data_IF_151314928694
#
_entry.id   IF_151314928694
#
_cell.length_a   1.000
_cell.length_b   1.000
_cell.length_c   1.000
_cell.angle_alpha   90.00
_cell.angle_beta   90.00
_cell.angle_gamma   90.00
#
_symmetry.space_group_name_H-M   'P 1'
#
loop_
_entity.id
_entity.type
_entity.pdbx_description
1 polymer ?
#
# COMPACT_ATOMS: atom_id res chain seq x y z
N UNK A 1 -6.70 1.37 -22.30
CA UNK A 1 -6.20 2.59 -20.91
C UNK A 1 -7.48 3.39 -21.40
N UNK A 2 -7.66 4.64 -20.36
CA UNK A 2 -8.55 4.98 -19.71
C UNK A 2 -8.11 6.45 -18.95
N UNK A 3 -8.41 7.83 -19.15
CA UNK A 3 -7.89 8.88 -18.24
C UNK A 3 -6.54 9.02 -18.53
N UNK A 4 -5.59 8.78 -19.74
CA UNK A 4 -4.87 8.97 -20.58
C UNK A 4 -4.82 10.43 -21.14
N UNK A 5 -3.83 11.72 -20.59
CA UNK A 5 -4.36 13.42 -21.11
C UNK A 5 -2.90 13.38 -21.71
N UNK A 6 -2.79 13.79 -22.71
CA UNK A 6 -1.23 14.24 -23.36
C UNK A 6 -1.04 15.42 -23.05
N UNK A 7 -1.40 16.25 -22.53
CA UNK A 7 -0.80 17.62 -21.63
C UNK A 7 -0.64 17.35 -20.11
N UNK A 8 0.87 17.35 -20.10
CA UNK A 8 1.70 17.36 -19.10
C UNK A 8 1.52 18.20 -17.87
N UNK A 9 0.72 19.16 -18.38
CA UNK A 9 0.23 20.74 -17.33
C UNK A 9 -0.48 20.19 -16.78
N UNK A 10 -1.61 19.10 -16.30
CA UNK A 10 -2.44 19.08 -15.62
C UNK A 10 -2.19 18.40 -14.34
N UNK A 11 -2.14 19.40 -13.18
CA UNK A 11 -1.94 18.85 -11.86
C UNK A 11 -2.29 17.73 -11.26
N UNK A 12 -3.81 17.63 -11.72
CA UNK A 12 -4.82 16.56 -10.90
C UNK A 12 -3.71 15.39 -11.69
N UNK A 13 -2.95 14.86 -12.67
CA UNK A 13 -2.92 13.53 -13.26
C UNK A 13 -1.54 13.38 -12.74
N UNK A 14 -0.97 12.69 -11.77
CA UNK A 14 0.46 12.51 -11.27
C UNK A 14 0.83 10.88 -11.58
N UNK A 15 -0.18 10.07 -12.39
CA UNK A 15 0.02 9.25 -12.93
C UNK A 15 0.46 8.72 -14.42
N UNK A 16 1.49 8.92 -14.98
CA UNK A 16 1.70 9.20 -16.36
C UNK A 16 2.22 7.85 -17.16
N UNK A 17 1.84 7.50 -18.75
CA UNK A 17 3.04 7.31 -19.77
C UNK A 17 3.10 8.10 -20.72
N UNK A 18 4.37 8.04 -21.16
CA UNK A 18 4.90 9.19 -22.31
C UNK A 18 3.89 8.72 -23.49
N UNK A 19 3.91 9.67 -24.29
CA UNK A 19 3.51 9.86 -26.03
C UNK A 19 4.86 8.47 -26.44
N UNK A 20 5.91 9.15 -26.43
CA UNK A 20 6.67 8.33 -26.67
C UNK A 20 6.73 6.77 -26.44
N UNK A 21 6.62 6.57 -25.25
CA UNK A 21 6.00 5.33 -24.75
C UNK A 21 4.62 4.23 -25.44
N UNK A 22 3.70 5.21 -25.16
CA UNK A 22 2.62 4.43 -26.09
C UNK A 22 3.08 4.57 -27.69
N UNK A 23 3.53 5.29 -28.64
CA UNK A 23 3.90 4.84 -29.21
C UNK A 23 4.86 4.15 -30.17
N UNK A 24 5.56 3.77 -29.29
CA UNK A 24 6.70 2.58 -29.64
C UNK A 24 5.48 1.25 -29.27
N UNK A 25 4.30 1.13 -29.25
CA UNK A 25 3.51 -0.13 -28.39
C UNK A 25 3.40 -0.51 -29.96
N UNK A 26 3.74 -1.52 -30.14
CA UNK A 26 3.62 -2.25 -31.54
C UNK A 26 2.54 -3.43 -31.43
N UNK A 27 3.03 -4.36 -30.24
CA UNK A 27 2.69 -5.78 -29.88
C UNK A 27 2.06 -5.52 -28.41
N UNK A 28 1.66 -6.93 -27.84
CA UNK A 28 0.80 -7.37 -26.98
C UNK A 28 1.94 -6.93 -26.00
N UNK A 29 3.42 -7.69 -26.73
CA UNK A 29 4.15 -7.72 -25.90
C UNK A 29 5.00 -6.53 -25.51
N UNK A 30 4.98 -5.69 -26.56
CA UNK A 30 5.33 -4.77 -25.60
C UNK A 30 4.75 -3.59 -24.91
N UNK A 31 3.46 -4.08 -25.02
CA UNK A 31 2.20 -3.19 -23.74
C UNK A 31 2.21 -4.50 -22.30
N UNK A 32 3.06 -5.59 -22.55
CA UNK A 32 2.82 -6.04 -20.86
C UNK A 32 4.52 -5.44 -20.63
N UNK A 33 4.86 -5.02 -21.53
CA UNK A 33 6.40 -4.36 -20.53
C UNK A 33 6.11 -3.06 -20.39
N UNK A 34 5.16 -2.04 -20.25
CA UNK A 34 5.10 -0.76 -20.31
C UNK A 34 4.95 -0.12 -18.70
N UNK A 35 5.48 0.74 -18.59
CA UNK A 35 4.75 1.10 -17.24
C UNK A 35 4.38 2.49 -17.12
N UNK A 36 3.61 2.75 -16.29
CA UNK A 36 3.25 3.89 -15.99
C UNK A 36 4.00 4.02 -14.73
N UNK A 37 4.31 5.60 -14.47
CA UNK A 37 5.16 6.00 -13.48
C UNK A 37 4.72 7.38 -12.33
N UNK A 38 4.59 7.17 -11.44
CA UNK A 38 4.48 8.66 -10.82
C UNK A 38 5.07 9.76 -10.95
N UNK A 39 4.46 11.41 -11.34
CA UNK A 39 5.45 11.88 -11.48
C UNK A 39 6.27 12.94 -10.26
N UNK A 40 7.67 12.97 -10.49
CA UNK A 40 8.30 13.65 -9.04
C UNK A 40 8.21 15.00 -8.74
N UNK A 41 7.67 15.46 -9.41
CA UNK A 41 7.18 17.05 -9.28
C UNK A 41 6.70 17.22 -8.36
N UNK A 42 6.01 16.26 -7.15
CA UNK A 42 5.65 17.01 -6.54
C UNK A 42 6.20 16.25 -5.12
N UNK A 43 5.61 16.51 -3.97
CA UNK A 43 6.43 16.09 -2.72
C UNK A 43 5.74 15.21 -2.28
N UNK A 44 5.14 14.67 -2.34
CA UNK A 44 4.27 14.12 -1.91
C UNK A 44 4.46 12.59 -2.84
N UNK A 45 4.79 11.41 -2.30
CA UNK A 45 4.02 9.90 -2.92
C UNK A 45 2.83 9.59 -3.12
N UNK A 46 2.30 9.58 -1.97
CA UNK A 46 0.58 9.49 -1.68
C UNK A 46 -0.07 10.15 -3.15
N UNK A 47 -1.12 9.34 -3.57
CA UNK A 47 -2.19 9.81 -4.17
C UNK A 47 -3.59 10.45 -3.17
N UNK A 48 -4.40 11.55 -3.63
CA UNK A 48 -5.55 11.97 -3.12
C UNK A 48 -6.90 11.46 -3.77
N UNK A 49 -7.88 11.57 -3.49
CA UNK A 49 -9.21 10.76 -4.05
C UNK A 49 -10.04 11.97 -5.36
N UNK A 50 -9.56 13.10 -5.07
CA UNK A 50 -9.39 14.12 -6.36
C UNK A 50 -8.89 14.01 -7.42
N UNK A 51 -8.03 13.23 -7.60
CA UNK A 51 -6.73 12.75 -8.25
C UNK A 51 -7.49 11.93 -9.73
N UNK A 52 -6.68 12.27 -11.10
CA UNK A 52 -7.61 11.59 -12.19
C UNK A 52 -6.46 10.11 -11.88
N UNK A 53 -7.51 9.11 -11.97
CA UNK A 53 -6.83 7.93 -11.69
C UNK A 53 -6.47 6.94 -13.43
N UNK A 54 -5.27 6.58 -13.92
CA UNK A 54 -5.24 5.87 -14.79
C UNK A 54 -5.84 4.07 -14.73
N UNK A 55 -6.37 4.03 -16.05
CA UNK A 55 -6.81 2.68 -15.36
C UNK A 55 -6.72 1.54 -16.50
N UNK A 56 -6.57 0.71 -16.77
CA UNK A 56 -6.13 -0.59 -17.54
C UNK A 56 -6.69 -1.86 -17.39
N UNK A 57 -7.60 -2.30 -18.40
CA UNK A 57 -8.04 -3.77 -18.83
C UNK A 57 -6.61 -4.96 -18.53
N UNK A 58 -7.57 -6.10 -17.86
CA UNK A 58 -6.64 -7.04 -17.94
C UNK A 58 -6.67 -7.72 -19.51
N UNK A 59 -5.65 -8.34 -19.99
CA UNK A 59 -5.72 -8.96 -21.32
C UNK A 59 -6.88 -9.85 -21.30
N UNK A 60 -7.94 -9.32 -22.31
CA UNK A 60 -9.27 -10.70 -22.51
C UNK A 60 -9.20 -11.53 -24.00
N UNK A 61 -9.19 -12.26 -24.19
CA UNK A 61 -9.61 -12.70 -25.49
C UNK A 61 -11.05 -12.51 -25.73
N UNK A 62 -11.60 -11.80 -26.43
CA UNK A 62 -12.78 -11.54 -27.19
C UNK A 62 -13.21 -12.29 -28.31
N UNK A 63 -14.05 -12.99 -28.26
CA UNK A 63 -14.57 -14.10 -29.37
C UNK A 63 -15.73 -13.00 -30.34
N UNK A 64 -15.61 -12.56 -30.87
CA UNK A 64 -16.51 -11.78 -32.06
C UNK A 64 -17.66 -13.07 -32.68
N UNK A 65 -17.93 -12.73 -32.19
CA UNK A 65 -19.65 -13.61 -33.15
C UNK A 65 -20.16 -13.23 -34.25
N UNK A 66 -20.07 -13.45 -35.59
CA UNK A 66 -20.49 -13.00 -36.86
C UNK A 66 -21.97 -13.40 -37.07
N UNK A 67 -23.03 -13.34 -36.30
CA UNK A 67 -24.22 -13.75 -36.33
C UNK A 67 -24.87 -12.51 -36.74
N UNK A 68 -24.46 -11.34 -37.16
CA UNK A 68 -25.72 -10.25 -37.94
C UNK A 68 -25.91 -9.20 -36.81
N UNK A 69 -25.84 -9.67 -35.74
CA UNK A 69 -26.22 -8.60 -34.41
C UNK A 69 -25.38 -7.80 -33.57
N UNK A 70 -25.43 -7.05 -33.56
CA UNK A 70 -24.34 -5.99 -32.09
C UNK A 70 -24.30 -6.85 -31.41
N UNK A 71 -22.95 -6.74 -31.11
CA UNK A 71 -22.30 -7.93 -30.16
C UNK A 71 -21.43 -6.56 -29.01
N UNK A 72 -22.47 -6.14 -28.06
CA UNK A 72 -21.73 -5.63 -26.80
C UNK A 72 -20.72 -5.77 -25.67
N UNK A 73 -19.91 -5.59 -26.23
CA UNK A 73 -18.65 -5.94 -25.55
C UNK A 73 -18.17 -4.76 -24.24
N UNK A 74 -18.33 -6.00 -22.77
CA UNK A 74 -17.81 -5.25 -21.84
C UNK A 74 -16.97 -5.05 -21.59
N UNK A 75 -15.91 -4.18 -21.35
CA UNK A 75 -14.33 -4.05 -20.91
C UNK A 75 -14.21 -3.82 -19.64
N UNK A 76 -13.96 -4.39 -18.32
CA UNK A 76 -13.76 -4.17 -17.25
C UNK A 76 -12.27 -3.28 -16.89
N UNK A 77 -12.50 -2.21 -16.40
CA UNK A 77 -11.23 -1.00 -16.41
C UNK A 77 -11.02 -1.26 -14.75
N UNK A 78 -9.67 -1.66 -14.15
CA UNK A 78 -9.18 -2.06 -12.90
C UNK A 78 -8.06 -0.52 -13.04
N UNK A 79 -8.26 0.43 -11.94
CA UNK A 79 -7.33 1.37 -11.31
C UNK A 79 -5.83 0.86 -11.44
N UNK A 80 -4.81 1.24 -11.77
CA UNK A 80 -3.79 0.96 -11.16
C UNK A 80 -2.97 1.05 -9.79
N UNK A 81 -3.92 1.55 -9.37
CA UNK A 81 -3.63 1.52 -7.59
C UNK A 81 -4.66 1.30 -6.69
N UNK A 82 -4.40 0.92 -5.87
CA UNK A 82 -4.74 0.61 -4.24
C UNK A 82 -5.48 1.54 -3.61
N UNK A 83 -6.04 1.68 -2.89
CA UNK A 83 -6.59 2.74 -1.88
C UNK A 83 -6.28 2.09 -0.53
N UNK A 84 -5.85 2.88 0.59
CA UNK A 84 -5.50 2.58 1.78
C UNK A 84 -5.94 3.26 2.50
N UNK A 85 -6.78 2.51 3.71
CA UNK A 85 -7.32 3.07 4.60
C UNK A 85 -6.80 3.08 6.07
N UNK A 86 -6.56 3.59 6.86
CA UNK A 86 -6.11 3.26 8.39
C UNK A 86 -7.45 4.21 9.48
N UNK A 87 -7.39 3.61 10.28
CA UNK A 87 -8.15 3.64 11.44
C UNK A 87 -7.45 3.24 12.82
N UNK A 88 -7.93 4.02 13.44
CA UNK A 88 -6.72 3.85 15.00
C UNK A 88 -7.86 3.91 15.81
N UNK A 89 -8.52 2.64 16.68
CA UNK A 89 -9.45 2.42 17.05
C UNK A 89 -9.41 1.72 18.41
N UNK A 90 -10.37 1.80 19.40
CA UNK A 90 -10.37 1.23 20.74
C UNK A 90 -8.78 1.44 21.36
N UNK A 91 -8.05 2.61 20.98
CA UNK A 91 -6.75 2.78 21.83
C UNK A 91 -6.34 3.52 22.81
N UNK A 92 -7.19 3.44 23.96
CA UNK A 92 -6.81 3.95 25.42
C UNK A 92 -5.43 4.60 25.93
N UNK A 93 -5.39 5.76 25.71
CA UNK A 93 -4.24 6.60 26.26
C UNK A 93 -3.47 7.34 24.82
N UNK A 94 -3.68 6.40 23.66
CA UNK A 94 -3.29 7.02 22.94
C UNK A 94 -4.06 7.98 21.82
N UNK A 95 -2.95 9.26 21.74
CA UNK A 95 -3.17 10.10 21.57
C UNK A 95 -1.94 10.24 19.61
N UNK A 96 -2.57 10.12 18.73
CA UNK A 96 -1.72 10.01 17.34
C UNK A 96 -1.85 11.63 16.94
N UNK A 97 -0.43 11.99 16.09
CA UNK A 97 -0.53 13.36 16.35
C UNK A 97 0.21 13.49 14.40
N UNK A 98 1.05 12.45 14.41
CA UNK A 98 1.42 12.39 13.10
C UNK A 98 1.13 11.18 12.20
N UNK A 99 1.38 10.79 10.66
CA UNK A 99 1.23 9.97 9.79
C UNK A 99 2.39 10.36 9.11
N UNK A 100 2.83 9.00 8.46
CA UNK A 100 3.29 9.26 7.12
C UNK A 100 3.70 7.98 6.36
N UNK A 101 3.95 7.83 5.34
CA UNK A 101 3.80 6.76 4.46
C UNK A 101 5.29 6.56 3.78
N UNK A 102 6.33 5.52 3.51
CA UNK A 102 7.44 5.37 3.02
C UNK A 102 8.08 4.26 2.51
N UNK A 103 8.80 4.45 1.36
CA UNK A 103 8.69 3.37 0.04
C UNK A 103 7.36 3.61 -0.48
N UNK A 104 7.13 4.36 -1.24
CA UNK A 104 6.05 4.49 -2.02
C UNK A 104 6.11 4.15 -3.45
N UNK A 105 5.74 2.90 -3.98
CA UNK A 105 6.30 2.90 -5.56
C UNK A 105 5.86 3.95 -6.45
N UNK A 106 7.24 3.95 -7.27
CA UNK A 106 6.92 5.23 -8.39
C UNK A 106 6.62 4.81 -9.63
N UNK A 107 6.34 3.41 -9.69
CA UNK A 107 6.16 2.97 -11.20
C UNK A 107 5.42 1.51 -10.94
N UNK A 108 4.32 1.25 -11.88
CA UNK A 108 3.83 0.18 -11.65
C UNK A 108 3.27 -0.74 -13.47
N UNK A 109 3.39 -1.68 -14.07
CA UNK A 109 3.07 -2.20 -15.49
C UNK A 109 1.64 -1.29 -15.36
N UNK A 110 1.56 -1.82 -17.12
CA UNK A 110 0.16 -1.11 -16.86
C UNK A 110 -0.92 -2.64 -17.25
N UNK A 111 -0.23 -3.44 -18.11
CA UNK A 111 -0.82 -4.81 -17.71
C UNK A 111 0.16 -5.87 -16.67
N UNK A 112 -0.75 -6.48 -16.14
CA UNK A 112 -0.24 -7.44 -15.12
C UNK A 112 0.62 -8.39 -15.65
N UNK A 113 1.95 -8.20 -15.55
CA UNK A 113 2.52 -9.87 -16.10
C UNK A 113 2.09 -10.74 -15.90
N UNK A 114 2.35 -12.21 -16.38
CA UNK A 114 2.11 -13.41 -15.83
C UNK A 114 3.05 -14.06 -14.71
N UNK A 115 4.24 -13.50 -14.66
CA UNK A 115 5.51 -13.80 -14.00
C UNK A 115 5.47 -12.77 -12.92
N UNK A 116 4.88 -12.98 -11.75
CA UNK A 116 5.22 -12.25 -10.46
C UNK A 116 6.27 -11.24 -10.40
N UNK A 117 7.44 -11.69 -11.18
CA UNK A 117 8.42 -10.62 -11.34
C UNK A 117 8.49 -8.89 -10.78
N UNK A 118 8.80 -8.72 -9.75
CA UNK A 118 8.33 -7.50 -9.02
C UNK A 118 9.21 -6.52 -9.89
N UNK A 119 8.72 -5.78 -10.47
CA UNK A 119 9.53 -4.44 -11.40
C UNK A 119 10.92 -4.15 -9.88
N UNK A 120 11.76 -4.20 -10.64
CA UNK A 120 13.09 -3.57 -10.02
C UNK A 120 12.69 -2.01 -9.62
N UNK A 121 11.84 -1.79 -9.02
CA UNK A 121 11.49 -0.39 -8.46
C UNK A 121 13.14 0.20 -7.62
N UNK A 122 13.56 0.82 -8.35
CA UNK A 122 14.87 1.78 -7.96
C UNK A 122 14.52 3.11 -7.12
N UNK A 123 12.96 3.80 -7.79
CA UNK A 123 12.67 4.81 -7.11
C UNK A 123 11.95 4.65 -6.43
N UNK A 124 11.82 5.42 -4.92
CA UNK A 124 10.39 5.33 -4.10
C UNK A 124 10.79 6.70 -3.72
N UNK A 125 9.15 6.90 -3.28
CA UNK A 125 9.06 8.33 -2.45
C UNK A 125 9.06 7.49 -0.93
N UNK A 126 8.96 9.18 -0.58
CA UNK A 126 8.56 9.33 1.41
C UNK A 126 7.27 10.35 1.59
N UNK A 127 6.25 9.75 1.57
CA UNK A 127 5.65 10.99 2.36
C UNK A 127 6.18 11.97 3.07
N UNK A 128 5.70 13.32 2.94
CA UNK A 128 6.24 13.99 4.31
C UNK A 128 5.00 13.66 5.62
N UNK A 129 5.45 14.20 6.79
CA UNK A 129 4.53 14.05 7.81
C UNK A 129 3.41 14.85 7.42
N UNK A 130 1.62 13.85 7.98
CA UNK A 130 0.83 14.36 8.20
C UNK A 130 -0.03 14.60 9.31
N UNK A 131 -0.57 15.31 9.60
CA UNK A 131 -1.07 15.78 10.75
C UNK A 131 -2.25 15.05 10.60
N UNK A 132 -2.88 14.44 11.94
CA UNK A 132 -4.10 14.17 12.38
C UNK A 132 -5.09 14.91 12.03
N UNK A 133 -5.99 14.87 11.66
CA UNK A 133 -7.23 15.94 11.72
C UNK A 133 -7.81 16.33 13.38
N UNK A 134 -8.36 15.13 14.30
CA UNK A 134 -8.63 15.25 15.06
C UNK A 134 -7.68 14.75 16.22
N UNK A 135 -8.21 14.75 17.54
CA UNK A 135 -7.29 13.98 19.04
C UNK A 135 -8.34 13.25 19.67
N UNK A 136 -7.53 11.16 19.25
CA UNK A 136 -8.41 10.71 20.13
C UNK A 136 -9.13 9.44 19.15
N UNK A 137 -9.99 8.45 19.90
CA UNK A 137 -10.47 7.21 19.17
C UNK A 137 -10.80 7.91 18.01
N UNK A 138 -10.75 7.23 17.08
CA UNK A 138 -11.41 7.00 15.76
C UNK A 138 -10.73 7.94 14.46
N UNK A 139 -9.22 8.53 14.80
CA UNK A 139 -8.75 9.12 13.66
C UNK A 139 -8.39 7.91 12.38
N UNK A 140 -8.71 8.22 11.78
CA UNK A 140 -9.16 8.19 10.08
C UNK A 140 -7.97 8.66 9.17
N UNK A 141 -7.37 8.04 8.24
CA UNK A 141 -6.87 8.92 7.03
C UNK A 141 -6.57 7.60 5.90
N UNK A 142 -6.30 8.29 4.93
CA UNK A 142 -6.50 7.48 3.82
C UNK A 142 -5.53 8.10 2.40
N UNK A 143 -4.79 6.74 1.73
CA UNK A 143 -4.26 7.86 0.64
C UNK A 143 -4.01 6.56 -0.65
N UNK A 144 -3.53 6.90 -1.58
CA UNK A 144 -3.42 5.85 -2.82
C UNK A 144 -2.18 5.51 -3.19
N UNK A 145 -1.66 4.17 -3.69
CA UNK A 145 -0.64 3.91 -4.07
C UNK A 145 -0.17 3.19 -5.26
N UNK A 146 0.55 3.00 -6.08
CA UNK A 146 0.98 2.02 -7.11
C UNK A 146 0.70 1.41 -6.38
N UNK A 147 0.21 -0.24 -7.28
CA UNK A 147 0.87 -1.28 -6.19
C UNK A 147 1.96 -2.04 -6.65
N UNK A 148 2.00 -2.72 -5.33
CA UNK A 148 3.15 -3.28 -5.22
C UNK A 148 3.12 -4.76 -4.43
N UNK A 149 4.14 -5.77 -5.54
CA UNK A 149 3.53 -7.05 -5.51
C UNK A 149 4.54 -7.77 -4.84
N UNK A 150 5.63 -7.29 -3.91
CA UNK A 150 6.83 -7.97 -3.35
C UNK A 150 6.72 -9.05 -2.47
N UNK A 151 7.59 -9.90 -2.32
CA UNK A 151 7.93 -11.06 -1.52
C UNK A 151 8.69 -10.88 -0.50
N UNK A 152 8.20 -11.84 0.39
CA UNK A 152 9.35 -11.61 1.89
C UNK A 152 10.76 -11.98 1.36
N UNK A 153 11.76 -11.20 2.20
CA UNK A 153 13.25 -11.32 2.19
C UNK A 153 13.59 -12.94 2.84
N UNK A 154 12.45 -12.74 4.39
CA UNK A 154 13.08 -13.89 4.60
C UNK A 154 11.68 -14.33 5.37
N UNK A 155 11.39 -16.17 5.44
CA UNK A 155 9.83 -16.06 6.14
C UNK A 155 9.78 -16.55 7.47
N UNK A 156 8.66 -15.91 7.76
CA UNK A 156 8.15 -15.59 9.32
C UNK A 156 7.51 -16.98 9.63
N UNK A 157 7.83 -17.99 10.74
CA UNK A 157 7.26 -18.85 10.74
C UNK A 157 6.26 -18.67 11.52
N UNK A 158 6.29 -18.54 12.76
CA UNK A 158 5.02 -17.94 13.90
C UNK A 158 3.76 -17.23 13.01
N UNK A 159 2.71 -17.98 13.88
CA UNK A 159 1.27 -16.88 13.43
C UNK A 159 1.18 -15.83 14.79
N UNK A 160 -0.36 -15.02 14.34
CA UNK A 160 -0.85 -14.64 14.87
C UNK A 160 0.28 -13.27 15.60
N UNK A 161 -0.46 -13.08 16.31
CA UNK A 161 0.31 -11.74 17.03
C UNK A 161 2.07 -11.82 17.56
N UNK A 162 2.48 -12.84 17.33
CA UNK A 162 3.93 -13.21 17.13
C UNK A 162 5.24 -12.92 16.36
N UNK A 163 3.66 -13.88 15.06
CA UNK A 163 4.48 -13.51 13.94
C UNK A 163 4.44 -11.79 13.28
N UNK A 164 3.36 -11.18 13.31
CA UNK A 164 2.95 -9.72 12.78
C UNK A 164 3.95 -8.98 13.44
N UNK A 165 4.57 -9.05 15.06
CA UNK A 165 5.60 -8.25 15.21
C UNK A 165 7.19 -8.25 14.83
N UNK A 166 7.13 -9.89 13.91
CA UNK A 166 8.66 -9.93 13.08
C UNK A 166 7.92 -8.79 11.82
N UNK A 167 6.86 -8.82 11.42
CA UNK A 167 7.01 -7.95 10.12
C UNK A 167 7.70 -6.70 10.30
N UNK A 168 7.65 -5.79 11.28
CA UNK A 168 8.68 -4.27 11.70
C UNK A 168 10.03 -4.62 12.18
N UNK A 169 10.41 -6.12 12.25
CA UNK A 169 11.57 -6.01 13.01
C UNK A 169 12.91 -5.58 12.00
N UNK A 170 13.74 -5.19 12.83
CA UNK A 170 14.87 -4.42 11.99
C UNK A 170 16.41 -5.33 12.37
N UNK A 171 16.96 -5.51 11.29
CA UNK A 171 18.01 -5.99 11.83
C UNK A 171 19.58 -5.25 12.34
N UNK A 172 19.71 -6.07 13.11
CA UNK A 172 20.41 -5.32 14.20
C UNK A 172 22.02 -4.62 13.49
N UNK A 173 22.17 -3.50 13.90
CA UNK A 173 23.64 -3.06 13.04
C UNK A 173 24.80 -2.63 14.35
N UNK A 174 25.67 -3.16 14.43
CA UNK A 174 26.51 -3.72 15.19
C UNK A 174 25.60 -3.63 17.20
N UNK A 175 26.37 -3.34 18.19
CA UNK A 175 25.35 -3.11 19.33
C UNK A 175 24.82 -2.24 19.64
N UNK A 176 23.88 -1.34 18.41
CA UNK A 176 22.97 -0.37 18.78
C UNK A 176 21.44 -0.77 18.49
N UNK A 177 20.79 -1.39 20.00
CA UNK A 177 19.94 -1.65 19.85
C UNK A 177 18.55 -0.94 19.29
N UNK A 178 18.77 0.83 19.17
CA UNK A 178 18.27 1.68 18.96
C UNK A 178 17.93 2.50 17.45
N UNK A 179 19.19 1.74 16.47
CA UNK A 179 18.35 1.89 15.16
C UNK A 179 17.11 1.63 14.78
N UNK A 180 16.45 2.31 14.77
CA UNK A 180 15.18 2.30 13.84
C UNK A 180 14.89 2.30 12.20
N UNK A 181 15.47 2.33 11.68
CA UNK A 181 16.08 2.93 10.31
C UNK A 181 17.40 2.15 9.60
N UNK A 182 17.56 1.37 10.34
CA UNK A 182 18.59 -0.71 9.94
C UNK A 182 17.18 -0.81 8.67
N UNK A 183 17.73 -1.87 7.85
CA UNK A 183 16.95 -2.94 7.22
C UNK A 183 15.81 -3.54 7.56
N UNK A 184 15.38 -3.94 7.26
CA UNK A 184 14.23 -5.38 7.34
C UNK A 184 14.51 -6.61 7.97
N UNK A 185 14.45 -7.18 8.45
CA UNK A 185 14.53 -8.75 8.60
C UNK A 185 14.02 -9.59 8.26
N UNK A 186 12.58 -9.33 8.24
CA UNK A 186 11.52 -10.27 6.80
C UNK A 186 10.68 -10.29 6.26
N UNK A 187 10.57 -8.78 6.04
CA UNK A 187 9.71 -7.98 5.14
C UNK A 187 10.88 -7.51 3.89
N UNK A 188 10.27 -7.05 2.28
CA UNK A 188 11.28 -6.90 1.65
C UNK A 188 12.46 -5.39 1.95
N UNK A 189 12.96 -5.14 1.21
CA UNK A 189 13.69 -4.26 1.61
C UNK A 189 12.83 -2.53 1.07
N UNK A 190 12.51 -2.85 0.29
CA UNK A 190 11.79 -1.65 -0.33
C UNK A 190 9.80 -1.30 0.07
N UNK A 191 9.51 -2.80 1.53
CA UNK A 191 8.33 -2.55 1.37
C UNK A 191 7.78 -1.13 1.78
N UNK A 192 6.47 -0.86 1.42
CA UNK A 192 5.61 0.34 2.08
C UNK A 192 5.47 -0.12 3.31
N UNK A 193 5.61 1.36 4.18
CA UNK A 193 5.41 1.10 5.44
C UNK A 193 4.90 2.53 6.07
N UNK A 194 3.80 2.02 6.61
CA UNK A 194 2.94 3.50 7.24
C UNK A 194 3.70 3.55 8.70
N UNK A 195 4.02 4.80 8.82
CA UNK A 195 4.62 5.05 10.35
C UNK A 195 3.51 5.95 11.06
N UNK A 196 3.01 5.94 12.67
CA UNK A 196 2.04 6.51 13.18
C UNK A 196 3.25 6.97 14.52
N UNK A 197 3.16 7.55 14.73
CA UNK A 197 3.46 8.88 16.08
C UNK A 197 2.60 9.45 16.72
N UNK A 198 2.63 9.25 18.42
CA UNK A 198 1.66 10.23 18.89
C UNK A 198 1.98 10.13 20.26
N UNK A 199 1.17 10.58 20.94
CA UNK A 199 1.37 10.39 22.88
C UNK A 199 0.95 9.71 23.33
N UNK A 200 1.34 8.79 24.54
CA UNK A 200 0.58 7.69 25.11
C UNK A 200 0.95 7.74 26.40
N UNK A 201 0.05 7.25 27.13
CA UNK A 201 -0.22 7.39 28.89
C UNK A 201 -0.95 6.35 28.95
N UNK A 202 -0.37 5.22 29.50
CA UNK A 202 -1.31 3.99 29.46
C UNK A 202 -0.11 2.63 30.09
N UNK A 203 -0.89 1.73 30.21
CA UNK A 203 -0.11 0.62 30.41
C UNK A 203 1.22 0.28 29.63
N UNK A 204 2.48 -0.16 30.08
CA UNK A 204 3.29 -0.47 29.71
C UNK A 204 2.90 -1.47 28.66
N UNK A 205 2.30 -2.35 28.23
CA UNK A 205 1.58 -3.85 27.88
C UNK A 205 0.13 -3.94 28.45
N UNK A 206 -0.55 -4.41 27.90
CA UNK A 206 -1.90 -4.70 27.97
C UNK A 206 -1.91 -5.15 29.09
N UNK A 207 -2.79 -5.13 30.11
CA UNK A 207 -2.70 -5.78 31.04
C UNK A 207 -1.80 -5.83 32.09
N UNK A 208 -0.74 -4.87 32.21
CA UNK A 208 0.56 -4.42 32.97
C UNK A 208 -0.21 -3.60 34.49
N UNK A 209 0.04 -3.30 35.24
CA UNK A 209 0.17 -2.56 36.06
C UNK A 209 0.78 -1.24 36.52
N UNK A 210 2.12 -1.22 35.67
CA UNK A 210 3.26 -0.31 35.20
C UNK A 210 2.98 0.83 34.14
N UNK A 211 2.05 1.60 34.55
CA UNK A 211 1.91 3.20 33.78
C UNK A 211 2.54 4.07 33.19
N UNK A 212 3.08 4.24 31.73
CA UNK A 212 4.17 4.77 31.45
C UNK A 212 3.45 5.98 30.45
N UNK A 213 3.93 6.89 30.20
CA UNK A 213 4.10 8.26 29.45
C UNK A 213 4.93 8.51 28.69
N UNK A 214 4.90 8.91 27.15
CA UNK A 214 5.65 9.22 26.36
C UNK A 214 5.23 9.37 25.62
N UNK A 215 6.47 9.51 24.09
CA UNK A 215 6.10 9.75 22.76
C UNK A 215 6.28 8.56 22.31
N UNK A 216 5.36 8.05 21.34
CA UNK A 216 5.32 6.38 20.43
C UNK A 216 5.55 6.59 19.18
N UNK A 217 6.50 5.88 18.66
CA UNK A 217 6.17 5.46 17.26
C UNK A 217 5.76 3.76 16.63
N UNK A 218 4.94 3.44 16.35
CA UNK A 218 4.53 2.50 15.62
C UNK A 218 5.13 2.60 14.07
N UNK A 219 5.48 1.24 13.47
CA UNK A 219 5.81 1.01 12.11
C UNK A 219 5.35 -0.10 11.64
N UNK A 220 3.99 0.03 10.42
CA UNK A 220 3.31 -1.31 9.99
C UNK A 220 3.54 -1.06 8.71
N UNK A 221 4.36 -2.68 8.06
CA UNK A 221 4.42 -2.84 6.39
C UNK A 221 3.27 -3.41 6.17
N UNK A 222 2.73 -2.71 5.02
CA UNK A 222 1.43 -3.07 4.31
C UNK A 222 1.56 -4.47 4.28
N UNK A 223 0.55 -5.04 3.48
CA UNK A 223 0.11 -6.12 3.23
C UNK A 223 -0.73 -6.44 4.22
N UNK A 224 -0.67 -8.14 4.91
CA UNK A 224 -1.43 -8.60 5.44
C UNK A 224 -2.36 -9.18 5.27
N UNK A 225 -2.71 -9.44 4.46
CA UNK A 225 -4.10 -9.42 4.08
C UNK A 225 -4.28 -11.10 3.37
N UNK A 226 -3.69 -11.59 3.54
CA UNK A 226 -3.52 -13.17 3.02
C UNK A 226 -4.13 -13.76 3.61
N UNK A 227 -5.40 -14.99 3.66
CA UNK A 227 -5.69 -15.67 4.63
C UNK A 227 -4.86 -16.88 4.82
N UNK A 228 -4.28 -17.47 4.18
CA UNK A 228 -3.47 -18.57 4.18
C UNK A 228 -1.92 -18.35 5.20
N UNK A 229 -1.48 -16.44 4.67
CA UNK A 229 -0.46 -16.62 5.31
C UNK A 229 0.10 -14.98 5.64
N UNK A 230 -1.13 -14.54 6.48
CA UNK A 230 -1.21 -13.36 6.75
C UNK A 230 0.10 -12.77 6.45
N UNK A 231 1.05 -13.20 7.68
CA UNK A 231 2.32 -12.74 8.26
C UNK A 231 3.42 -12.48 7.35
N UNK A 232 3.65 -13.17 6.20
CA UNK A 232 4.23 -13.03 5.09
C UNK A 232 3.84 -12.41 4.03
N UNK A 233 2.81 -12.15 3.86
CA UNK A 233 1.94 -10.75 2.88
C UNK A 233 2.28 -9.66 2.98
N UNK A 234 3.41 -9.12 1.80
CA UNK A 234 3.22 -7.61 1.86
C UNK A 234 2.96 -7.49 0.50
N UNK A 235 2.07 -7.79 -0.08
CA UNK A 235 1.53 -7.43 -1.40
C UNK A 235 0.50 -5.98 -1.16
N UNK A 236 0.70 -4.91 -2.48
CA UNK A 236 -0.81 -4.61 -2.29
C UNK A 236 -0.87 -4.30 -3.80
N UNK A 237 -2.24 -5.04 -4.32
CA UNK A 237 -2.72 -5.13 -5.47
C UNK A 237 -3.35 -4.11 -6.35
N UNK A 238 -3.26 -3.75 -7.07
CA UNK A 238 -4.45 -2.29 -7.93
C UNK A 238 -5.96 -2.62 -7.95
N UNK A 239 -6.40 -1.39 -7.82
CA UNK A 239 -7.89 -1.61 -7.69
C UNK A 239 -8.56 -2.79 -6.90
N UNK A 240 -8.30 -2.17 -5.46
CA UNK A 240 -7.98 -3.05 -4.21
C UNK A 240 -8.08 -1.81 -2.94
N UNK A 241 -9.32 -1.61 -1.91
CA UNK A 241 -9.24 -1.22 -0.82
C UNK A 241 -8.97 -1.94 0.39
N UNK A 242 -8.24 -1.55 1.17
CA UNK A 242 -7.00 -2.56 2.12
C UNK A 242 -7.51 -0.94 3.46
N UNK A 243 -8.37 -2.49 4.76
CA UNK A 243 -8.55 -1.17 5.54
C UNK A 243 -8.16 -1.91 6.92
N UNK A 244 -6.97 -1.15 7.62
CA UNK A 244 -5.93 -1.28 8.56
C UNK A 244 -6.53 -0.52 9.93
N UNK A 245 -7.30 -1.58 10.83
CA UNK A 245 -7.62 -1.63 11.93
C UNK A 245 -6.29 -1.08 12.97
N UNK A 246 -6.27 -0.47 13.77
CA UNK A 246 -5.07 -0.28 14.58
C UNK A 246 -5.68 -0.27 16.18
N UNK A 247 -5.04 -1.06 16.41
CA UNK A 247 -5.59 -0.89 18.11
C UNK A 247 -4.00 -0.65 19.19
N UNK A 248 -4.14 0.10 19.30
CA UNK A 248 -2.49 0.35 20.69
C UNK A 248 -2.92 0.22 21.66
N UNK A 249 -2.07 -1.09 22.29
CA UNK A 249 -2.45 -1.81 23.64
C UNK A 249 -0.99 -1.53 24.25
N UNK A 250 -0.12 -0.58 24.02
CA UNK A 250 1.26 -0.75 25.00
C UNK A 250 2.00 0.15 23.97
N UNK A 251 3.37 0.49 24.43
CA UNK A 251 4.74 1.20 24.30
C UNK A 251 4.87 0.82 23.13
N UNK A 252 5.06 -0.47 23.07
CA UNK A 252 5.48 -1.18 21.83
C UNK A 252 4.38 -2.42 21.71
N UNK A 253 3.24 -2.10 21.84
CA UNK A 253 2.16 -3.05 21.72
C UNK A 253 1.21 -2.81 20.60
N UNK A 254 0.77 -3.70 19.48
CA UNK A 254 -0.21 -3.14 18.44
C UNK A 254 -0.80 -4.16 18.32
N UNK A 255 -2.15 -3.70 18.16
CA UNK A 255 -2.89 -4.99 17.48
C UNK A 255 -2.95 -4.10 16.03
N UNK A 256 -3.38 -5.15 15.05
CA UNK A 256 -3.64 -4.74 13.41
C UNK A 256 -4.09 -6.03 12.64
N UNK A 257 -5.65 -5.45 12.48
CA UNK A 257 -6.49 -6.06 11.31
C UNK A 257 -6.13 -5.61 9.92
N UNK A 258 -6.13 -6.37 9.41
CA UNK A 258 -5.83 -5.80 7.66
C UNK A 258 -6.96 -6.61 7.15
N UNK A 259 -8.07 -5.55 6.44
CA UNK A 259 -9.09 -6.59 5.44
C UNK A 259 -9.25 -6.18 3.91
N UNK A 260 -9.24 -6.48 3.54
CA UNK A 260 -9.40 -6.73 2.01
C UNK A 260 -10.78 -6.10 1.55
N UNK A 261 -10.93 -5.67 0.19
CA UNK A 261 -11.85 -5.57 -0.10
C UNK A 261 -12.20 -4.91 -1.59
N UNK A 262 -12.93 -5.40 -2.74
CA UNK A 262 -13.14 -4.56 -3.85
C UNK A 262 -13.41 -3.77 -3.84
N UNK A 263 -13.42 -2.87 -5.24
CA UNK A 263 -13.65 -1.26 -5.37
C UNK A 263 -14.95 -0.53 -4.97
N UNK A 264 -15.96 -1.69 -5.02
CA UNK A 264 -17.03 -1.04 -4.77
C UNK A 264 -17.33 -1.16 -3.20
N UNK A 265 -16.46 -1.71 -2.14
CA UNK A 265 -16.34 -1.89 -0.90
C UNK A 265 -17.08 -2.93 -0.17
N UNK A 266 -17.36 -4.03 -1.20
CA UNK A 266 -17.38 -5.31 -0.84
C UNK A 266 -16.08 -6.57 -0.09
N UNK A 267 -16.41 -7.22 0.91
CA UNK A 267 -15.10 -8.12 1.09
C UNK A 267 -14.96 -8.83 -0.32
N UNK A 268 -13.59 -8.72 -0.31
CA UNK A 268 -12.98 -10.00 -1.80
C UNK A 268 -13.40 -11.09 -1.71
N UNK A 269 -14.66 -11.22 -2.73
CA UNK A 269 -14.55 -13.05 -2.86
C UNK A 269 -13.69 -13.57 -3.07
N UNK A 270 -12.94 -14.69 -2.52
CA UNK A 270 -11.92 -15.32 -2.85
C UNK A 270 -11.85 -15.45 -4.25
N UNK A 271 -10.59 -15.12 -4.90
CA UNK A 271 -10.03 -15.47 -6.12
C UNK A 271 -9.23 -16.42 -6.18
#
# INVERSE_FOLDING_TARGET
>A
LANIRADVSDVKQRIRITKEELDAINTLEDLQQRTAFLASDKETGTLSEDELFLMCTDVTDITLNNTGGANAITIPLHRLMAKVEFRIIDSPGFIPTVWHVINIPSKTYLLRPASTSSLEQRDYFMEKDQKFAGTGYGDRFTFYQLESLLEPQSKITESGDRGYRKRALRKKTGNDYQKTNGEFMNAPEQVTYVVIEGEYNGPRKEGEPTMVAGNVKYTIPLGYTDNTDPVNDYKIERNTHYIYNIRVRGVNDIYVEAVRKDPEGNPDSER
#
